data_IF_477395401460
#
_entry.id   IF_477395401460
#
_cell.length_a   1.000
_cell.length_b   1.000
_cell.length_c   1.000
_cell.angle_alpha   90.00
_cell.angle_beta   90.00
_cell.angle_gamma   90.00
#
_symmetry.space_group_name_H-M   'P 1'
#
loop_
_entity.id
_entity.type
_entity.pdbx_description
1 polymer ?
#
# COMPACT_ATOMS: atom_id res chain seq x y z
N UNK A 1 -5.66 49.50 41.14
CA UNK A 1 -5.18 48.67 40.64
C UNK A 1 -5.81 47.97 40.14
N UNK A 2 -5.15 47.93 38.73
CA UNK A 2 -5.78 47.33 37.81
C UNK A 2 -4.60 46.08 37.38
N UNK A 3 -5.47 44.80 37.33
CA UNK A 3 -4.58 43.90 37.10
C UNK A 3 -5.08 43.14 35.46
N UNK A 4 -3.93 43.37 34.77
CA UNK A 4 -3.94 43.06 33.30
C UNK A 4 -3.97 41.26 32.92
N UNK A 5 -5.30 41.24 32.54
CA UNK A 5 -5.08 39.94 32.48
C UNK A 5 -4.71 39.69 30.49
N UNK A 6 -3.03 39.04 30.29
CA UNK A 6 -2.63 38.83 29.42
C UNK A 6 -3.57 37.64 28.42
N UNK A 7 -4.11 37.82 27.17
CA UNK A 7 -4.84 37.23 26.70
C UNK A 7 -3.52 36.61 25.83
N UNK A 8 -3.97 35.03 26.20
CA UNK A 8 -3.45 33.63 25.90
C UNK A 8 -4.15 33.84 24.29
N UNK A 9 -3.76 34.06 22.59
CA UNK A 9 -3.62 34.16 21.79
C UNK A 9 -3.98 32.19 21.47
N UNK A 10 -4.45 31.55 21.85
CA UNK A 10 -5.17 30.00 21.38
C UNK A 10 -5.11 30.37 19.63
N UNK A 11 -3.72 30.20 18.95
CA UNK A 11 -4.07 29.48 17.71
C UNK A 11 -4.50 28.31 17.01
N UNK A 12 -5.73 28.35 16.20
CA UNK A 12 -6.70 27.65 15.93
C UNK A 12 -6.03 27.05 14.82
N UNK A 13 -5.55 25.36 14.79
CA UNK A 13 -4.79 24.98 13.62
C UNK A 13 -6.38 24.37 12.50
N UNK A 14 -7.21 25.23 12.16
CA UNK A 14 -8.09 24.88 11.43
C UNK A 14 -8.68 25.92 10.51
N UNK A 15 -7.34 27.22 10.14
CA UNK A 15 -7.37 27.78 8.90
C UNK A 15 -6.31 27.75 8.46
N UNK A 16 -6.24 26.16 7.47
CA UNK A 16 -5.38 25.76 6.26
C UNK A 16 -6.23 25.67 5.43
N UNK A 17 -6.77 27.24 4.54
CA UNK A 17 -7.75 26.97 3.30
C UNK A 17 -7.16 26.73 2.00
N UNK A 18 -7.89 25.02 1.74
CA UNK A 18 -7.33 24.72 0.92
C UNK A 18 -7.44 25.63 -0.26
N UNK A 19 -6.88 26.76 -0.77
CA UNK A 19 -7.04 27.53 -1.86
C UNK A 19 -6.75 27.22 -3.33
N UNK A 20 -8.19 26.61 -3.60
CA UNK A 20 -8.48 25.79 -4.90
C UNK A 20 -7.30 26.20 -5.85
N UNK A 21 -7.18 25.54 -7.28
CA UNK A 21 -6.09 25.51 -8.00
C UNK A 21 -6.82 27.09 -8.70
N UNK A 22 -5.90 27.83 -9.74
CA UNK A 22 -6.37 28.75 -10.45
C UNK A 22 -6.10 28.42 -12.07
N UNK A 23 -6.59 29.08 -12.73
CA UNK A 23 -6.76 28.55 -13.94
C UNK A 23 -5.31 29.01 -14.56
N UNK A 24 -4.26 30.04 -13.81
CA UNK A 24 -3.33 29.83 -14.22
C UNK A 24 -2.21 29.12 -13.79
N UNK A 25 -2.64 28.19 -13.00
CA UNK A 25 -1.74 27.50 -12.24
C UNK A 25 -1.97 25.78 -12.85
N UNK A 26 -3.16 25.99 -13.40
CA UNK A 26 -3.11 24.71 -14.32
C UNK A 26 -3.01 24.92 -15.85
N UNK A 27 -2.35 26.09 -16.03
CA UNK A 27 -1.81 26.91 -17.41
C UNK A 27 -0.07 26.96 -17.15
N UNK A 28 -0.05 26.95 -16.27
CA UNK A 28 1.71 27.03 -15.70
C UNK A 28 2.55 25.24 -16.68
N UNK A 29 3.26 25.70 -17.49
CA UNK A 29 4.16 24.39 -18.10
C UNK A 29 5.39 23.75 -16.84
N UNK A 30 5.34 24.50 -15.83
CA UNK A 30 5.86 23.82 -14.63
C UNK A 30 5.19 22.81 -14.23
N UNK A 31 3.77 22.74 -14.02
CA UNK A 31 2.82 21.65 -13.61
C UNK A 31 3.15 20.22 -14.36
N UNK A 32 3.15 20.25 -15.77
CA UNK A 32 3.25 19.07 -16.36
C UNK A 32 5.03 18.50 -16.04
N UNK A 33 5.82 19.14 -15.77
CA UNK A 33 7.16 19.19 -15.41
C UNK A 33 7.58 18.34 -14.66
N UNK A 34 6.67 18.80 -13.30
CA UNK A 34 6.02 18.18 -11.93
C UNK A 34 5.55 16.88 -12.12
N UNK A 35 4.56 16.87 -12.53
CA UNK A 35 3.70 15.48 -13.07
C UNK A 35 4.80 14.72 -13.45
N UNK A 36 5.78 14.79 -14.67
CA UNK A 36 6.44 13.81 -15.54
C UNK A 36 7.69 13.52 -14.71
N UNK A 37 8.35 14.47 -13.74
CA UNK A 37 9.35 14.17 -12.69
C UNK A 37 8.59 13.03 -11.85
N UNK A 38 7.45 12.87 -11.14
CA UNK A 38 7.11 12.11 -9.83
C UNK A 38 6.47 10.73 -10.88
N UNK A 39 6.06 10.75 -12.54
CA UNK A 39 6.03 9.98 -13.01
C UNK A 39 6.99 9.04 -13.36
N UNK A 40 8.38 9.98 -13.76
CA UNK A 40 9.80 8.95 -14.04
C UNK A 40 10.22 8.74 -12.65
N UNK A 41 9.81 8.66 -11.56
CA UNK A 41 10.44 8.64 -10.32
C UNK A 41 9.66 7.34 -9.25
N UNK A 42 8.20 7.52 -9.70
CA UNK A 42 7.30 6.49 -8.76
C UNK A 42 6.33 5.71 -9.23
N UNK A 43 6.88 5.59 -11.19
CA UNK A 43 5.48 5.66 -11.61
C UNK A 43 4.12 5.81 -11.69
N UNK A 44 3.56 6.89 -10.88
CA UNK A 44 2.41 7.20 -10.43
C UNK A 44 2.15 8.62 -11.52
N UNK A 45 1.19 8.03 -12.11
CA UNK A 45 0.22 8.94 -13.30
C UNK A 45 -0.68 9.60 -12.88
N UNK A 46 -0.34 10.94 -12.91
CA UNK A 46 -1.25 12.01 -12.74
C UNK A 46 -2.10 12.37 -14.01
N UNK A 47 -3.49 11.87 -14.55
CA UNK A 47 -3.97 12.51 -15.62
C UNK A 47 -4.45 13.89 -15.61
N UNK A 48 -4.84 14.53 -16.63
CA UNK A 48 -4.71 15.82 -16.74
C UNK A 48 -5.84 16.59 -15.84
N UNK A 49 -7.00 15.83 -15.55
CA UNK A 49 -8.41 15.92 -15.03
C UNK A 49 -7.75 16.17 -13.32
N UNK A 50 -6.83 15.39 -12.62
CA UNK A 50 -5.97 15.10 -11.83
C UNK A 50 -5.20 16.84 -11.68
N UNK A 51 -5.02 17.31 -12.47
CA UNK A 51 -4.19 18.79 -12.22
C UNK A 51 -4.37 19.62 -11.01
N UNK A 52 -5.35 19.82 -10.83
CA UNK A 52 -6.15 20.63 -9.43
C UNK A 52 -5.85 19.92 -8.56
N UNK A 53 -6.12 18.72 -8.23
CA UNK A 53 -5.16 17.97 -6.87
C UNK A 53 -3.67 18.19 -6.92
N UNK A 54 -2.85 17.86 -7.85
CA UNK A 54 -1.48 18.26 -8.10
C UNK A 54 -1.12 19.60 -7.63
N UNK A 55 -1.69 20.57 -8.30
CA UNK A 55 -1.38 21.68 -7.74
C UNK A 55 -1.71 22.03 -6.37
N UNK A 56 -2.84 21.02 -5.93
CA UNK A 56 -2.90 21.45 -4.35
C UNK A 56 -2.39 21.27 -3.52
N UNK A 57 -1.67 20.36 -4.06
CA UNK A 57 -0.61 19.36 -2.95
C UNK A 57 1.27 20.07 -3.12
N UNK A 58 1.14 20.64 -4.42
CA UNK A 58 2.21 21.16 -4.58
C UNK A 58 2.22 22.91 -3.91
N UNK A 59 1.30 23.34 -3.53
CA UNK A 59 0.96 24.79 -3.08
C UNK A 59 1.25 24.47 -1.73
N UNK A 60 0.54 23.33 -0.79
CA UNK A 60 0.55 22.95 0.25
C UNK A 60 2.31 22.80 0.63
N UNK A 61 3.13 21.89 -0.27
CA UNK A 61 4.18 22.14 0.09
C UNK A 61 5.39 23.05 -0.21
N UNK A 62 4.98 24.27 -1.30
CA UNK A 62 5.89 25.62 -1.58
C UNK A 62 5.50 26.27 -0.25
N UNK A 63 4.11 26.33 0.12
CA UNK A 63 4.02 26.70 1.81
C UNK A 63 4.45 26.45 2.39
N UNK A 64 5.42 25.30 2.94
CA UNK A 64 6.66 25.30 3.45
C UNK A 64 7.98 25.59 3.66
N UNK A 65 8.13 25.39 2.05
CA UNK A 65 9.47 26.22 1.73
C UNK A 65 9.44 27.52 1.25
N UNK A 66 8.32 28.29 1.91
CA UNK A 66 8.46 29.06 1.48
C UNK A 66 8.57 30.10 -0.47
N UNK A 67 8.25 29.09 -1.37
CA UNK A 67 8.26 29.26 -2.52
C UNK A 67 7.31 29.65 -3.23
N UNK A 68 7.18 30.45 -4.08
CA UNK A 68 5.90 31.28 -4.50
C UNK A 68 5.13 30.87 -5.87
N UNK A 69 6.13 30.15 -6.90
CA UNK A 69 5.73 30.02 -8.13
C UNK A 69 6.32 28.44 -8.28
N UNK A 70 5.34 27.80 -9.52
CA UNK A 70 5.53 26.48 -9.42
C UNK A 70 6.95 26.22 -10.36
N UNK A 71 7.09 26.85 -11.44
CA UNK A 71 8.36 26.78 -11.42
C UNK A 71 10.11 26.82 -10.81
N UNK A 72 9.82 27.73 -9.53
CA UNK A 72 11.12 27.50 -8.83
C UNK A 72 10.89 26.53 -8.16
N UNK A 73 9.70 26.12 -7.65
CA UNK A 73 9.42 24.49 -6.78
C UNK A 73 10.01 23.26 -7.76
N UNK A 74 9.82 23.50 -9.26
CA UNK A 74 10.12 22.21 -9.86
C UNK A 74 11.45 22.29 -10.08
N UNK A 75 12.22 23.39 -10.04
CA UNK A 75 13.91 23.38 -9.67
C UNK A 75 14.64 23.32 -8.27
N UNK A 76 14.04 23.49 -7.66
CA UNK A 76 13.87 22.58 -6.32
C UNK A 76 13.59 21.36 -5.91
N UNK A 77 12.95 20.72 -6.62
CA UNK A 77 12.70 18.98 -6.96
C UNK A 77 13.65 18.58 -7.62
N UNK A 78 13.89 19.46 -9.00
CA UNK A 78 15.17 18.61 -9.92
C UNK A 78 16.75 18.79 -8.73
N UNK A 79 16.89 19.53 -7.61
CA UNK A 79 18.17 20.04 -7.32
C UNK A 79 18.72 18.74 -6.71
N UNK A 80 19.92 17.75 -6.95
CA UNK A 80 20.50 17.13 -6.71
C UNK A 80 20.75 17.12 -5.10
N UNK A 81 20.52 17.67 -3.90
CA UNK A 81 20.83 17.98 -2.73
C UNK A 81 19.64 17.94 -1.87
N UNK A 82 18.79 18.73 -2.55
CA UNK A 82 17.27 19.07 -1.90
C UNK A 82 16.15 18.40 -2.32
N UNK A 83 16.20 17.76 -3.61
CA UNK A 83 15.39 17.16 -4.53
C UNK A 83 14.86 16.02 -4.31
N UNK A 84 15.37 15.01 -3.43
CA UNK A 84 15.40 13.80 -3.25
C UNK A 84 14.46 13.45 -1.93
N UNK A 85 14.69 14.32 -1.22
CA UNK A 85 13.59 14.53 0.56
C UNK A 85 12.15 15.19 -0.15
N UNK A 86 12.71 16.26 -1.05
CA UNK A 86 11.13 16.98 -1.19
C UNK A 86 10.03 16.19 -2.46
N UNK A 87 10.77 15.46 -3.09
CA UNK A 87 10.20 14.47 -4.10
C UNK A 87 8.97 13.10 -2.85
N UNK A 88 10.07 13.03 -1.95
CA UNK A 88 9.61 11.90 -0.83
C UNK A 88 8.02 13.04 -0.54
N UNK A 89 8.16 14.01 -0.09
CA UNK A 89 7.35 14.51 0.87
C UNK A 89 6.19 14.86 -0.45
N UNK A 90 6.48 15.47 -1.74
CA UNK A 90 5.56 15.44 -2.36
C UNK A 90 4.78 14.14 -2.59
N UNK A 91 5.61 13.02 -2.88
CA UNK A 91 4.43 11.76 -2.75
C UNK A 91 3.56 11.44 -2.08
N UNK A 92 4.21 11.67 -0.79
CA UNK A 92 3.54 11.58 0.60
C UNK A 92 2.06 11.97 0.65
N UNK A 93 2.11 13.65 -0.03
CA UNK A 93 1.37 14.21 -0.18
C UNK A 93 0.24 13.71 -1.60
N UNK A 94 0.39 13.30 -2.52
CA UNK A 94 -0.26 12.89 -3.50
C UNK A 94 -0.96 11.75 -3.86
N UNK A 95 0.02 10.51 -2.64
CA UNK A 95 -0.58 9.25 -2.66
C UNK A 95 -1.97 8.91 -1.34
N UNK A 96 -2.79 8.57 -2.45
CA UNK A 96 -4.08 8.31 -1.39
C UNK A 96 -4.56 7.04 -1.32
N UNK A 97 -4.43 6.99 0.61
CA UNK A 97 -4.44 6.01 1.44
C UNK A 97 -5.80 5.24 2.00
N UNK A 98 -6.83 5.61 1.23
CA UNK A 98 -7.82 5.21 1.88
C UNK A 98 -8.08 3.41 1.74
N UNK A 99 -8.14 3.03 3.69
CA UNK A 99 -8.13 1.39 3.75
C UNK A 99 -9.04 1.02 4.59
N UNK A 100 -9.45 0.18 4.92
CA UNK A 100 -9.95 -0.25 6.35
C UNK A 100 -9.99 -1.47 6.48
N UNK A 101 -9.87 -2.47 7.72
CA UNK A 101 -9.65 -3.88 7.78
C UNK A 101 -10.74 -4.84 7.00
N UNK A 102 -10.40 -5.91 6.45
CA UNK A 102 -11.08 -6.64 5.91
C UNK A 102 -11.83 -6.74 5.09
N UNK A 103 -11.02 -5.59 3.64
CA UNK A 103 -11.68 -4.89 3.00
C UNK A 103 -12.13 -5.40 1.76
N UNK A 104 -11.26 -6.52 1.48
CA UNK A 104 -11.59 -7.51 0.67
C UNK A 104 -11.84 -8.94 0.94
N UNK A 105 -12.75 -9.12 1.77
CA UNK A 105 -13.21 -10.16 2.93
C UNK A 105 -13.36 -11.69 1.92
N UNK A 106 -13.80 -11.96 0.91
CA UNK A 106 -14.18 -12.71 -0.02
C UNK A 106 -12.69 -13.51 -0.58
N UNK A 107 -11.77 -12.82 -0.77
CA UNK A 107 -10.39 -12.64 -1.04
C UNK A 107 -9.54 -13.50 0.59
N UNK A 108 -9.85 -12.85 1.31
CA UNK A 108 -9.27 -13.56 2.79
C UNK A 108 -9.87 -14.66 2.99
N UNK A 109 -11.38 -15.01 2.89
CA UNK A 109 -12.11 -16.69 2.56
C UNK A 109 -11.16 -17.78 1.77
N UNK A 110 -11.72 -16.95 0.38
CA UNK A 110 -10.48 -17.54 -0.73
C UNK A 110 -8.71 -18.21 0.12
N UNK A 111 -8.15 -17.49 0.09
CA UNK A 111 -6.64 -17.29 0.86
C UNK A 111 -6.97 -18.52 2.12
N UNK A 112 -7.41 -18.11 3.08
CA UNK A 112 -7.59 -19.06 4.08
C UNK A 112 -8.23 -20.98 4.08
N UNK A 113 -9.23 -20.84 3.34
CA UNK A 113 -10.31 -21.42 3.53
C UNK A 113 -10.01 -22.70 2.14
N UNK A 114 -9.26 -22.08 1.27
CA UNK A 114 -9.27 -22.96 -0.16
C UNK A 114 -7.56 -22.84 -0.48
N UNK A 115 -7.11 -21.49 -0.66
CA UNK A 115 -5.50 -21.58 -1.18
C UNK A 115 -4.32 -21.90 -0.27
N UNK A 116 -4.39 -21.61 1.35
CA UNK A 116 -3.27 -21.58 2.20
C UNK A 116 -3.20 -23.67 2.38
N UNK A 117 -4.90 -23.97 2.70
CA UNK A 117 -4.24 -25.54 2.26
C UNK A 117 -3.60 -26.27 1.61
N UNK A 118 -4.19 -25.94 0.30
CA UNK A 118 -3.44 -26.17 -1.06
C UNK A 118 -1.97 -26.20 -1.21
N UNK A 119 -1.21 -24.66 -0.82
CA UNK A 119 -0.27 -24.52 -0.77
C UNK A 119 0.71 -24.88 0.34
N UNK A 120 0.37 -25.01 1.64
CA UNK A 120 0.64 -26.05 2.52
C UNK A 120 1.13 -26.95 2.28
N UNK A 121 -0.42 -27.83 1.58
CA UNK A 121 0.67 -29.63 1.16
C UNK A 121 1.23 -29.42 0.21
N UNK A 122 2.03 -28.52 -0.22
CA UNK A 122 3.29 -28.71 -1.00
C UNK A 122 4.29 -29.65 -0.52
N UNK A 123 5.04 -30.67 -1.10
CA UNK A 123 6.50 -30.89 -0.26
C UNK A 123 7.28 -29.81 -0.28
N UNK A 124 7.65 -28.79 -1.11
CA UNK A 124 8.41 -27.27 -0.58
C UNK A 124 7.85 -27.00 0.79
N UNK A 125 6.88 -26.90 1.27
CA UNK A 125 6.27 -25.91 1.99
C UNK A 125 6.38 -26.67 3.62
N UNK A 126 5.93 -27.88 3.51
CA UNK A 126 6.13 -28.69 4.15
C UNK A 126 7.88 -29.22 4.56
N UNK A 127 8.62 -29.02 3.77
CA UNK A 127 10.04 -29.09 4.52
C UNK A 127 10.32 -27.77 5.02
N UNK A 128 9.54 -26.54 4.36
CA UNK A 128 10.46 -25.14 4.69
C UNK A 128 9.68 -24.79 5.85
N UNK A 129 8.57 -24.90 5.91
CA UNK A 129 7.63 -24.74 7.48
C UNK A 129 7.37 -23.35 7.80
N UNK A 130 7.10 -22.19 6.39
CA UNK A 130 6.95 -21.15 6.06
C UNK A 130 6.50 -20.49 5.17
N UNK A 131 5.15 -19.36 5.71
CA UNK A 131 4.72 -18.67 4.90
C UNK A 131 4.93 -17.18 4.73
N UNK A 132 5.55 -16.87 3.43
CA UNK A 132 6.08 -15.57 3.15
C UNK A 132 4.90 -14.98 2.13
N UNK A 133 4.35 -13.43 2.74
CA UNK A 133 3.30 -12.65 2.41
C UNK A 133 3.82 -11.25 2.07
N UNK A 134 3.70 -10.77 0.71
CA UNK A 134 4.26 -9.40 0.28
C UNK A 134 2.65 -8.88 0.48
N UNK A 135 2.40 -7.84 1.31
CA UNK A 135 1.26 -6.59 0.86
C UNK A 135 2.10 -4.97 0.20
N UNK A 136 1.75 -4.96 -0.78
CA UNK A 136 2.57 -4.30 -1.86
C UNK A 136 1.39 -2.72 -1.93
N UNK A 137 1.68 -1.92 -1.89
CA UNK A 137 0.91 -0.60 -1.28
C UNK A 137 0.16 -0.68 0.11
N UNK A 138 1.04 -0.58 0.81
CA UNK A 138 -0.13 -1.69 2.27
C UNK A 138 -0.57 0.03 2.89
N UNK A 139 -0.48 1.30 3.11
CA UNK A 139 -1.13 2.17 3.39
C UNK A 139 -0.66 2.68 5.07
N UNK A 140 -1.86 2.14 5.61
CA UNK A 140 -1.42 2.38 7.15
C UNK A 140 -1.76 1.23 7.36
N UNK A 141 -1.70 -0.08 6.63
CA UNK A 141 -1.43 -1.28 8.19
C UNK A 141 -2.90 -1.95 7.96
N UNK A 142 -3.86 -2.00 7.47
CA UNK A 142 -4.83 -2.23 7.57
C UNK A 142 -4.84 -3.38 6.78
N UNK A 143 -4.03 -3.95 5.89
CA UNK A 143 -4.37 -4.58 4.60
C UNK A 143 -3.46 -5.97 5.13
N UNK A 144 -2.03 -5.78 5.45
CA UNK A 144 -1.31 -6.42 6.30
C UNK A 144 -1.73 -6.68 7.17
N UNK A 145 -1.98 -6.51 8.34
CA UNK A 145 -2.59 -7.01 9.70
C UNK A 145 -3.82 -7.34 9.45
N UNK A 146 -4.87 -6.84 8.26
CA UNK A 146 -5.65 -8.32 7.86
C UNK A 146 -5.53 -9.51 7.30
N UNK A 147 -4.20 -9.48 6.77
CA UNK A 147 -3.56 -10.95 6.43
C UNK A 147 -3.31 -11.70 7.87
N UNK A 148 -2.35 -10.80 8.66
CA UNK A 148 -2.00 -11.34 9.99
C UNK A 148 -2.78 -12.08 10.83
N UNK A 149 -3.94 -11.37 10.83
CA UNK A 149 -4.93 -12.26 11.32
C UNK A 149 -5.48 -12.99 11.09
N UNK A 150 -6.01 -13.36 10.09
CA UNK A 150 -6.61 -14.29 8.88
C UNK A 150 -5.98 -15.21 9.11
N UNK A 151 -4.68 -15.68 8.64
CA UNK A 151 -3.50 -16.39 8.67
C UNK A 151 -2.98 -17.11 9.77
N UNK A 152 -2.90 -15.94 10.74
CA UNK A 152 -2.71 -16.66 12.38
C UNK A 152 -2.99 -17.65 12.69
N UNK A 153 -4.70 -17.36 12.80
CA UNK A 153 -5.74 -17.92 13.06
C UNK A 153 -5.31 -19.67 12.86
N UNK A 154 -5.05 -19.53 10.99
CA UNK A 154 -5.11 -20.91 10.18
C UNK A 154 -3.86 -21.51 11.13
N UNK A 155 -3.11 -20.93 10.83
CA UNK A 155 -1.33 -21.99 11.11
C UNK A 155 -1.40 -22.26 12.75
N UNK A 156 -2.05 -21.71 13.46
CA UNK A 156 -2.21 -21.40 15.00
C UNK A 156 -2.83 -23.17 15.14
N UNK A 157 -3.73 -22.93 14.18
CA UNK A 157 -4.52 -24.33 14.57
C UNK A 157 -4.22 -25.37 13.97
N UNK A 158 -3.64 -25.67 12.54
CA UNK A 158 -3.47 -26.41 12.17
C UNK A 158 -1.83 -26.96 11.39
N UNK A 159 -0.82 -25.49 11.74
CA UNK A 159 0.50 -25.48 11.31
C UNK A 159 1.25 -24.90 12.58
N UNK A 160 1.12 -25.08 13.98
CA UNK A 160 1.71 -24.88 15.16
C UNK A 160 2.98 -24.50 14.38
N UNK A 161 4.12 -25.20 14.19
CA UNK A 161 5.37 -25.32 13.66
C UNK A 161 5.79 -24.46 12.81
N UNK A 162 5.06 -23.87 11.80
CA UNK A 162 5.20 -22.99 10.92
C UNK A 162 5.35 -21.84 11.23
N UNK A 163 6.10 -20.72 10.39
CA UNK A 163 6.37 -19.47 10.65
C UNK A 163 5.62 -18.61 9.64
N UNK A 164 4.98 -17.58 9.77
CA UNK A 164 4.55 -16.20 8.67
C UNK A 164 5.40 -15.05 8.61
N UNK A 165 5.70 -14.77 7.75
CA UNK A 165 6.35 -13.89 7.81
C UNK A 165 5.24 -12.76 6.28
N UNK A 166 4.94 -11.76 7.12
CA UNK A 166 4.29 -10.81 6.67
C UNK A 166 5.37 -9.26 6.03
N UNK A 167 5.87 -9.08 4.86
CA UNK A 167 6.54 -7.61 4.43
C UNK A 167 5.39 -6.73 3.57
N UNK A 168 5.23 -5.64 4.31
CA UNK A 168 4.50 -4.53 4.06
C UNK A 168 5.34 -3.30 3.61
N UNK A 169 4.50 -2.91 2.12
CA UNK A 169 5.59 -1.57 2.02
C UNK A 169 4.89 -0.87 1.24
N UNK A 170 5.22 0.45 1.18
CA UNK A 170 4.58 1.80 0.48
C UNK A 170 5.59 2.80 0.10
N UNK A 171 4.87 3.53 -0.69
CA UNK A 171 5.93 4.45 -1.17
C UNK A 171 5.69 5.50 -0.15
N UNK A 172 4.55 5.77 1.01
CA UNK A 172 4.49 7.20 1.80
C UNK A 172 5.00 6.46 3.23
N UNK A 173 5.86 7.50 3.62
CA UNK A 173 6.30 7.33 4.81
C UNK A 173 5.71 7.95 5.90
N UNK A 174 4.81 8.49 5.19
CA UNK A 174 3.58 8.75 6.33
C UNK A 174 2.44 7.68 6.96
N UNK A 175 1.95 6.70 5.98
CA UNK A 175 1.39 5.75 6.06
C UNK A 175 2.30 4.59 6.84
N UNK A 176 3.37 4.95 6.25
CA UNK A 176 4.23 3.66 7.03
C UNK A 176 4.22 4.49 8.50
N UNK A 177 4.55 4.88 9.14
CA UNK A 177 4.57 5.33 10.59
C UNK A 177 3.58 5.33 10.95
N UNK A 178 2.35 5.66 10.63
CA UNK A 178 0.92 5.02 11.26
C UNK A 178 0.64 3.72 11.30
N UNK A 179 0.75 2.75 10.46
CA UNK A 179 0.65 1.49 10.09
C UNK A 179 1.60 0.90 11.11
N UNK A 180 2.92 1.51 11.75
CA UNK A 180 3.95 0.39 12.58
C UNK A 180 3.13 1.44 13.78
N UNK A 181 2.68 2.44 14.08
CA UNK A 181 1.57 3.00 15.56
C UNK A 181 0.57 1.61 15.83
N UNK A 182 0.25 1.32 15.11
CA UNK A 182 -0.78 -0.23 14.83
C UNK A 182 -2.15 0.39 15.51
N UNK A 183 -2.61 1.70 16.21
CA UNK A 183 -3.51 2.53 16.39
C UNK A 183 -4.50 3.02 15.30
N UNK A 184 -5.94 2.52 15.43
CA UNK A 184 -7.09 2.85 14.68
C UNK A 184 -8.22 3.10 14.65
N UNK A 185 -8.72 3.88 14.33
CA UNK A 185 -9.83 4.51 14.34
C UNK A 185 -10.79 3.70 14.27
N UNK A 186 -12.55 4.13 14.87
CA UNK A 186 -13.66 3.03 14.68
C UNK A 186 -14.08 3.17 12.96
N UNK A 187 -13.83 3.87 12.15
CA UNK A 187 -14.08 3.81 11.16
C UNK A 187 -13.36 2.59 10.03
N UNK A 188 -11.95 2.71 11.04
CA UNK A 188 -10.94 1.66 10.16
C UNK A 188 -11.47 0.25 10.52
N UNK A 189 -11.61 -0.10 11.95
CA UNK A 189 -11.68 -1.21 12.57
C UNK A 189 -13.67 -1.62 12.21
N UNK A 190 -14.02 -1.03 11.50
CA UNK A 190 -15.74 -1.28 11.26
C UNK A 190 -16.03 -2.61 10.63
N UNK A 191 -15.36 -3.29 10.17
CA UNK A 191 -16.12 -4.55 9.28
C UNK A 191 -15.37 -5.85 10.39
N UNK A 192 -14.49 -5.24 11.10
CA UNK A 192 -14.27 -6.65 11.80
C UNK A 192 -15.03 -7.14 13.31
N UNK A 193 -15.33 -8.67 12.54
CA UNK A 193 -15.82 -9.25 13.71
C UNK A 193 -16.15 -9.32 14.78
N UNK A 194 -16.94 -9.27 16.00
CA UNK A 194 -16.21 -8.58 17.19
C UNK A 194 -15.34 -9.62 17.86
N UNK A 195 -15.75 -11.33 17.70
CA UNK A 195 -14.96 -11.98 18.17
C UNK A 195 -12.79 -11.47 18.09
N UNK A 196 -12.93 -11.18 16.41
CA UNK A 196 -11.56 -10.63 16.48
C UNK A 196 -11.17 -9.41 16.61
N UNK A 197 -12.10 -8.90 16.77
CA UNK A 197 -11.97 -7.72 17.40
C UNK A 197 -11.91 -7.47 19.02
N UNK A 198 -12.30 -8.09 19.64
CA UNK A 198 -12.08 -8.58 21.01
C UNK A 198 -10.69 -9.66 21.36
N UNK A 199 -9.76 -10.11 20.24
CA UNK A 199 -9.20 -10.85 20.53
C UNK A 199 -8.15 -10.23 20.08
N UNK A 200 -7.60 -9.49 19.20
CA UNK A 200 -6.82 -8.70 18.42
C UNK A 200 -6.50 -7.33 18.74
N UNK A 201 -7.59 -6.62 19.26
CA UNK A 201 -7.21 -5.29 19.85
C UNK A 201 -7.85 -4.81 20.75
N UNK A 202 -6.97 -3.77 21.49
CA UNK A 202 -6.84 -3.26 22.81
C UNK A 202 -7.86 -1.78 22.58
N UNK A 203 -8.75 -1.26 23.47
CA UNK A 203 -9.88 -0.42 23.12
C UNK A 203 -8.27 0.58 24.07
N UNK A 204 -8.24 2.06 23.05
CA UNK A 204 -7.03 2.78 23.83
C UNK A 204 -7.75 4.07 23.46
N UNK A 205 -9.03 4.46 24.93
CA UNK A 205 -9.36 5.74 24.80
C UNK A 205 -10.62 5.90 22.96
N UNK A 206 -10.33 6.33 22.37
CA UNK A 206 -11.23 6.53 21.02
C UNK A 206 -10.40 6.20 20.11
N UNK A 207 -9.19 4.80 20.06
CA UNK A 207 -8.71 4.66 19.02
C UNK A 207 -8.67 2.63 19.43
N UNK A 208 -8.43 2.05 18.97
CA UNK A 208 -8.33 0.61 19.34
C UNK A 208 -6.53 0.68 18.92
N UNK A 209 -6.15 -0.24 19.60
CA UNK A 209 -4.60 -0.89 19.25
C UNK A 209 -4.75 -2.08 19.00
N UNK A 210 -4.12 -2.63 17.76
CA UNK A 210 -3.36 -4.26 17.39
C UNK A 210 -2.65 -4.78 18.39
N UNK A 211 -2.68 -6.02 18.76
CA UNK A 211 -2.15 -6.56 19.62
C UNK A 211 -0.67 -7.20 19.03
N UNK A 212 0.25 -7.00 20.01
CA UNK A 212 1.88 -7.58 20.07
C UNK A 212 2.11 -8.48 19.48
N UNK A 213 0.81 -9.50 19.27
CA UNK A 213 1.48 -10.65 18.76
C UNK A 213 1.40 -10.95 17.32
N UNK A 214 0.05 -9.82 16.66
CA UNK A 214 -0.16 -9.36 15.25
C UNK A 214 0.84 -8.61 14.53
N UNK A 215 0.85 -7.54 15.56
CA UNK A 215 2.19 -6.53 14.99
C UNK A 215 3.72 -7.23 15.00
N UNK A 216 4.64 -8.30 15.95
CA UNK A 216 5.24 -9.04 15.68
C UNK A 216 5.73 -9.99 14.40
N UNK A 217 4.24 -10.22 13.34
CA UNK A 217 4.09 -10.95 12.07
C UNK A 217 4.59 -9.99 10.77
N UNK A 218 4.41 -8.31 11.14
CA UNK A 218 4.24 -7.66 10.07
C UNK A 218 5.50 -6.91 10.11
N UNK A 219 6.26 -7.02 8.94
CA UNK A 219 7.69 -5.81 8.95
C UNK A 219 6.80 -4.67 7.73
N UNK A 220 7.46 -3.58 8.02
CA UNK A 220 6.92 -2.69 7.36
C UNK A 220 8.27 -1.70 6.75
N UNK A 221 8.30 -1.84 5.30
CA UNK A 221 9.40 -0.73 4.84
C UNK A 221 8.70 -0.22 3.21
N UNK A 222 10.05 1.13 3.62
CA UNK A 222 9.53 2.15 2.15
C UNK A 222 10.05 1.61 1.03
N UNK A 223 9.47 1.13 -0.27
CA UNK A 223 9.52 0.65 -1.54
C UNK A 223 9.09 1.23 -2.37
N UNK A 224 9.53 1.71 -3.72
CA UNK A 224 9.48 1.99 -4.58
C UNK A 224 9.00 1.36 -5.60
N UNK A 225 8.10 0.49 -6.48
CA UNK A 225 8.01 -0.38 -7.18
C UNK A 225 8.45 -0.06 -8.92
N UNK A 226 9.54 1.28 -9.23
CA UNK A 226 10.35 1.22 -9.84
C UNK A 226 11.92 0.73 -9.45
N UNK A 227 12.31 0.62 -7.88
CA UNK A 227 13.50 0.20 -7.08
C UNK A 227 13.70 -1.78 -7.27
N UNK A 228 14.17 -1.62 -8.77
CA UNK A 228 14.46 -2.87 -8.72
C UNK A 228 15.36 -3.68 -7.82
N UNK A 229 16.66 -3.51 -7.73
CA UNK A 229 17.64 -3.49 -6.67
C UNK A 229 16.45 -3.82 -5.42
N UNK A 230 15.76 -2.84 -4.97
CA UNK A 230 15.03 -3.44 -3.65
C UNK A 230 14.07 -4.05 -3.67
N UNK A 231 13.54 -4.54 -4.67
CA UNK A 231 12.65 -5.04 -4.77
C UNK A 231 12.97 -7.06 -4.51
N UNK A 232 14.00 -7.42 -6.20
CA UNK A 232 15.39 -8.29 -5.88
C UNK A 232 15.68 -8.71 -4.47
N UNK A 233 15.99 -7.90 -4.21
CA UNK A 233 16.62 -7.69 -2.56
C UNK A 233 15.80 -8.80 -1.40
N UNK A 234 14.33 -8.45 -1.77
CA UNK A 234 13.07 -8.64 -0.17
C UNK A 234 13.03 -10.38 -0.57
N UNK A 235 13.35 -11.14 -1.38
CA UNK A 235 13.28 -12.63 -1.63
C UNK A 235 11.92 -12.78 -2.62
N UNK A 236 11.65 -14.37 -2.59
CA UNK A 236 10.45 -14.75 -2.98
C UNK A 236 9.08 -14.52 -1.87
N UNK A 237 7.97 -14.85 -2.73
CA UNK A 237 7.00 -14.72 -1.28
C UNK A 237 6.25 -15.99 -2.29
N UNK A 238 4.98 -16.26 -1.00
CA UNK A 238 4.11 -17.32 -1.45
C UNK A 238 2.80 -16.56 -2.10
N UNK A 239 2.40 -15.12 -1.65
CA UNK A 239 1.24 -14.43 -1.87
C UNK A 239 1.63 -12.90 -1.96
N UNK A 240 1.16 -12.57 -2.68
CA UNK A 240 1.13 -10.94 -2.86
C UNK A 240 -0.18 -10.95 -2.84
N UNK A 241 -0.24 -9.42 -2.28
CA UNK A 241 -1.26 -8.31 -2.74
C UNK A 241 -1.15 -7.18 -2.62
N UNK A 242 -1.47 -7.07 -3.46
CA UNK A 242 -0.99 -5.28 -4.06
C UNK A 242 -3.18 -4.65 -4.55
N UNK A 243 -3.59 -4.32 -3.54
CA UNK A 243 -4.64 -4.39 -4.17
C UNK A 243 -5.22 -2.35 -4.09
N UNK A 244 -5.90 -2.00 -5.15
CA UNK A 244 -6.25 -0.70 -5.02
C UNK A 244 -4.95 0.13 -5.06
N UNK A 245 -3.97 -0.22 -5.56
CA UNK A 245 -2.54 0.38 -6.10
C UNK A 245 -2.33 0.77 -7.56
N UNK A 246 -2.79 -0.34 -8.56
CA UNK A 246 -2.37 -0.41 -9.68
C UNK A 246 -3.19 0.50 -10.50
N UNK A 247 -4.42 0.98 -9.72
CA UNK A 247 -4.88 2.28 -10.39
C UNK A 247 -4.93 3.54 -10.85
N UNK A 248 -3.47 3.88 -10.01
CA UNK A 248 -2.59 4.46 -9.64
C UNK A 248 -1.81 4.58 -11.45
N UNK A 249 -1.76 3.93 -11.51
CA UNK A 249 -0.49 3.30 -12.60
C UNK A 249 -0.79 3.55 -13.92
N UNK A 250 -0.04 4.25 -15.45
CA UNK A 250 -0.19 3.78 -16.60
C UNK A 250 -0.43 2.22 -17.11
N UNK A 251 -0.40 2.03 -17.89
CA UNK A 251 0.22 0.67 -18.78
C UNK A 251 1.52 0.26 -18.35
N UNK A 252 2.65 1.16 -18.83
CA UNK A 252 3.66 1.08 -18.99
C UNK A 252 4.17 0.55 -17.64
N UNK A 253 3.68 1.56 -16.56
CA UNK A 253 4.52 1.13 -15.15
C UNK A 253 3.49 0.11 -14.37
N UNK A 254 2.25 -0.63 -14.91
CA UNK A 254 1.60 -1.29 -14.36
C UNK A 254 2.54 -2.54 -14.92
N UNK A 255 2.53 -3.04 -16.41
CA UNK A 255 3.61 -3.80 -16.73
C UNK A 255 4.80 -3.62 -15.92
N UNK A 256 5.72 -2.95 -15.93
CA UNK A 256 6.65 -2.84 -14.62
C UNK A 256 6.33 -3.80 -13.32
N UNK A 257 5.18 -3.47 -12.94
CA UNK A 257 4.86 -3.77 -11.73
C UNK A 257 4.40 -5.01 -11.60
N UNK A 258 3.88 -5.44 -12.89
CA UNK A 258 3.21 -6.97 -12.60
C UNK A 258 4.23 -7.93 -13.11
N UNK A 259 5.35 -7.48 -13.85
CA UNK A 259 7.11 -8.11 -14.37
C UNK A 259 7.49 -8.58 -12.77
N UNK A 260 7.44 -7.26 -12.05
CA UNK A 260 8.02 -7.43 -10.70
C UNK A 260 7.64 -8.62 -9.80
N UNK A 261 6.23 -8.29 -9.99
CA UNK A 261 5.44 -8.96 -8.62
C UNK A 261 6.03 -10.73 -9.16
N UNK A 262 5.87 -10.80 -11.20
CA UNK A 262 5.89 -12.61 -11.10
C UNK A 262 7.09 -12.91 -11.09
N UNK A 263 8.41 -11.97 -10.77
CA UNK A 263 9.79 -12.58 -10.32
C UNK A 263 9.55 -12.74 -8.85
N UNK A 264 8.53 -11.98 -7.72
CA UNK A 264 8.96 -11.52 -6.19
C UNK A 264 7.99 -13.00 -5.87
N UNK A 265 7.32 -14.08 -7.09
CA UNK A 265 6.40 -14.94 -6.26
C UNK A 265 7.36 -15.94 -6.52
N UNK A 266 7.29 -17.10 -5.72
CA UNK A 266 7.11 -18.63 -5.58
C UNK A 266 6.70 -19.24 -7.24
N UNK A 267 7.20 -20.06 -8.09
CA UNK A 267 6.24 -21.27 -8.78
C UNK A 267 5.00 -22.03 -7.76
N UNK A 268 4.09 -21.11 -8.91
CA UNK A 268 2.39 -21.50 -8.17
C UNK A 268 2.15 -20.60 -7.18
N UNK A 269 2.80 -19.28 -6.49
CA UNK A 269 2.46 -18.34 -5.94
C UNK A 269 1.25 -17.61 -6.42
N UNK A 270 0.95 -16.88 -5.14
CA UNK A 270 -0.54 -15.89 -6.16
C UNK A 270 -0.55 -14.92 -5.52
N UNK A 271 -0.83 -14.26 -6.64
CA UNK A 271 -1.14 -12.40 -6.86
C UNK A 271 -2.70 -12.59 -6.59
N UNK A 272 -3.12 -11.14 -5.50
CA UNK A 272 -3.95 -10.52 -5.18
C UNK A 272 -4.55 -9.27 -5.57
N UNK A 273 -5.41 -8.53 -6.75
CA UNK A 273 -5.26 -7.66 -6.47
C UNK A 273 -6.75 -7.37 -6.10
N UNK A 274 -7.16 -5.58 -6.23
CA UNK A 274 -8.55 -4.92 -5.90
C UNK A 274 -9.64 -5.50 -6.92
N UNK A 275 -11.11 -5.67 -6.36
CA UNK A 275 -11.78 -5.58 -7.74
C UNK A 275 -11.93 -4.56 -8.46
N UNK A 276 -11.85 -3.66 -8.90
CA UNK A 276 -11.61 -2.75 -10.32
C UNK A 276 -10.06 -3.07 -10.61
N UNK A 277 -8.69 -4.22 -10.66
CA UNK A 277 -7.96 -4.08 -11.21
C UNK A 277 -7.74 -5.67 -11.62
N UNK A 278 -7.29 -5.66 -12.56
CA UNK A 278 -7.02 -6.47 -13.35
C UNK A 278 -5.41 -6.93 -14.63
N UNK A 279 -4.97 -8.52 -14.68
CA UNK A 279 -4.19 -8.18 -15.54
C UNK A 279 -4.40 -8.48 -17.05
N UNK A 280 -5.46 -7.68 -17.25
CA UNK A 280 -5.90 -7.64 -18.88
C UNK A 280 -4.79 -6.66 -19.73
N UNK A 281 -4.66 -6.83 -20.80
CA UNK A 281 -4.15 -6.05 -21.61
C UNK A 281 -2.31 -6.10 -21.20
N UNK A 282 -1.58 -6.75 -20.07
CA UNK A 282 -0.63 -7.30 -19.59
C UNK A 282 0.38 -8.77 -20.41
N UNK A 283 1.68 -8.41 -20.65
CA UNK A 283 2.39 -9.85 -20.46
C UNK A 283 2.62 -10.47 -19.33
N UNK A 284 2.33 -11.28 -19.35
CA UNK A 284 2.36 -12.27 -17.82
C UNK A 284 2.02 -13.59 -18.26
N UNK A 285 2.89 -14.13 -16.85
CA UNK A 285 2.69 -15.88 -16.81
C UNK A 285 1.68 -16.10 -15.95
N UNK A 286 0.55 -15.44 -15.41
CA UNK A 286 -0.02 -15.52 -14.43
C UNK A 286 -1.70 -16.19 -14.84
N UNK A 287 -2.36 -17.13 -14.41
CA UNK A 287 -3.39 -17.90 -14.29
C UNK A 287 -4.30 -17.52 -13.47
N UNK A 288 -5.70 -16.45 -13.86
CA UNK A 288 -6.82 -15.90 -13.05
C UNK A 288 -7.60 -17.66 -13.13
N UNK A 289 -7.88 -17.53 -11.86
CA UNK A 289 -8.61 -18.16 -11.05
C UNK A 289 -9.95 -17.85 -10.30
N UNK A 290 -10.71 -18.32 -10.51
CA UNK A 290 -12.17 -17.89 -9.46
C UNK A 290 -12.28 -18.83 -8.36
N UNK A 291 -12.65 -18.08 -7.47
CA UNK A 291 -13.07 -18.61 -5.86
C UNK A 291 -14.89 -17.98 -6.07
N UNK A 292 -15.34 -18.27 -4.82
CA UNK A 292 -16.82 -17.64 -4.55
C UNK A 292 -16.60 -16.54 -4.50
N UNK A 293 -17.22 -15.54 -4.98
CA UNK A 293 -16.78 -14.00 -4.58
C UNK A 293 -15.54 -13.41 -5.23
N UNK A 294 -14.57 -14.56 -5.34
CA UNK A 294 -12.89 -14.23 -5.41
C UNK A 294 -12.49 -14.21 -6.91
N UNK A 295 -11.28 -13.70 -7.40
CA UNK A 295 -10.53 -13.59 -7.94
C UNK A 295 -9.04 -14.07 -7.63
N UNK A 296 -8.39 -14.83 -7.98
CA UNK A 296 -6.61 -14.44 -7.91
C UNK A 296 -5.80 -14.78 -8.98
N UNK A 297 -4.59 -14.46 -9.33
CA UNK A 297 -3.58 -14.93 -10.00
C UNK A 297 -2.61 -16.09 -9.45
N UNK A 298 -2.47 -17.22 -10.52
CA UNK A 298 -1.38 -18.04 -10.00
C UNK A 298 -0.64 -17.87 -11.05
N UNK A 299 0.83 -17.94 -10.56
CA UNK A 299 2.14 -17.82 -11.32
C UNK A 299 2.07 -19.32 -11.71
N UNK A 300 2.01 -19.73 -12.95
CA UNK A 300 2.51 -20.52 -13.19
C UNK A 300 3.85 -21.48 -13.29
N UNK A 301 3.67 -23.04 -13.37
CA UNK A 301 4.40 -23.29 -12.69
C UNK A 301 5.34 -24.00 -14.22
N UNK A 302 6.74 -24.61 -14.03
CA UNK A 302 7.47 -24.57 -15.58
C UNK A 302 6.68 -26.16 -15.66
N UNK A 303 6.58 -26.42 -16.73
CA UNK A 303 5.67 -27.79 -17.09
C UNK A 303 3.91 -28.28 -16.64
N UNK A 304 3.64 -27.18 -16.70
CA UNK A 304 2.14 -27.35 -16.29
C UNK A 304 1.49 -26.72 -17.60
N UNK A 305 1.03 -27.90 -17.86
CA UNK A 305 -0.06 -27.77 -19.71
C UNK A 305 -1.52 -27.03 -19.13
N UNK A 306 -1.90 -25.98 -19.89
CA UNK A 306 -3.09 -25.16 -19.88
C UNK A 306 -4.11 -26.06 -19.92
N UNK A 307 -4.56 -26.02 -19.00
CA UNK A 307 -5.75 -27.10 -18.94
C UNK A 307 -6.04 -27.37 -17.69
N UNK A 308 -4.98 -27.85 -16.85
CA UNK A 308 -5.29 -28.62 -15.23
C UNK A 308 -5.32 -27.45 -14.16
N UNK A 309 -6.90 -27.43 -14.26
CA UNK A 309 -7.57 -26.01 -13.45
C UNK A 309 -8.52 -27.50 -12.16
N UNK A 310 -7.96 -27.45 -11.31
CA UNK A 310 -8.45 -28.86 -10.06
C UNK A 310 -9.25 -27.64 -9.43
#
# INVERSE_FOLDING_TARGET
>A
MSLDRGKAILTNPSVLQNQAATAEDLADPALCEIRDLLYRVSGIYQMDFQFSFLVTRCRRRMKILNVSALAAYFRYLAAPKTGQEEIRNLLNEITIGETYFFRNQAQIDALRKIILPKVAALPLKQEQKEIRVWSAGCSTGEEPYTLAIALLDEITQRHQDWTLEILATDINDESLRKAAAGQYNEYAVRRIRPELKSRYFCSEGSLFRISDAVRGIVKFARLNFEDQPAISAMGEFDFIFCCNVLIYFDQASKQRAIVNFERSLLPGGYLFLGDCESLFHTENQFRLLHYPEATAYRKAVAGEIPGDAV
#
